data_IF_499117414734
#
_entry.id   IF_499117414734
#
_cell.length_a   1.000
_cell.length_b   1.000
_cell.length_c   1.000
_cell.angle_alpha   90.00
_cell.angle_beta   90.00
_cell.angle_gamma   90.00
#
_symmetry.space_group_name_H-M   'P 1'
#
loop_
_entity.id
_entity.type
_entity.pdbx_description
1 polymer ?
#
# COMPACT_ATOMS: atom_id res chain seq x y z
N UNK A 1 -12.68 24.24 -12.60
CA UNK A 1 -12.37 23.69 -10.79
C UNK A 1 -11.03 23.08 -10.89
N UNK A 2 -10.99 23.04 -10.15
CA UNK A 2 -9.31 22.26 -9.73
C UNK A 2 -9.56 21.35 -8.75
N UNK A 3 -8.84 19.93 -8.83
CA UNK A 3 -9.18 19.11 -7.52
C UNK A 3 -7.69 18.36 -7.48
N UNK A 4 -7.71 17.88 -6.57
CA UNK A 4 -6.56 16.81 -5.82
C UNK A 4 -6.88 15.09 -5.54
N UNK A 5 -6.36 14.54 -6.20
CA UNK A 5 -6.56 13.04 -5.91
C UNK A 5 -5.27 12.48 -5.13
N UNK A 6 -5.24 11.49 -4.28
CA UNK A 6 -4.05 10.05 -4.59
C UNK A 6 -4.36 9.50 -5.40
N UNK A 7 -2.81 9.06 -5.95
CA UNK A 7 -2.86 7.82 -6.76
C UNK A 7 -1.58 6.96 -5.95
N UNK A 8 -1.57 5.95 -7.04
CA UNK A 8 -0.53 5.19 -6.87
C UNK A 8 0.71 5.56 -7.49
N UNK A 9 2.26 4.94 -7.47
CA UNK A 9 2.86 5.20 -8.31
C UNK A 9 2.68 4.33 -9.61
N UNK A 10 1.63 4.68 -10.57
CA UNK A 10 1.53 3.87 -11.64
C UNK A 10 2.43 3.16 -12.39
N UNK A 11 3.91 3.66 -12.07
CA UNK A 11 5.10 3.16 -12.92
C UNK A 11 5.69 1.92 -12.12
N UNK A 12 5.09 2.20 -10.89
CA UNK A 12 5.89 1.08 -10.25
C UNK A 12 5.79 -0.84 -10.66
N UNK A 13 6.63 -1.37 -10.40
CA UNK A 13 6.05 -2.82 -10.64
C UNK A 13 5.24 -3.63 -9.83
N UNK A 14 5.08 -3.25 -8.50
CA UNK A 14 4.35 -3.79 -7.52
C UNK A 14 2.58 -3.36 -7.91
N UNK A 15 2.56 -1.48 -8.32
CA UNK A 15 1.11 -1.40 -8.50
C UNK A 15 0.91 -1.93 -10.14
N UNK A 16 2.04 -2.39 -11.21
CA UNK A 16 1.68 -3.10 -12.31
C UNK A 16 1.29 -4.04 -11.95
N UNK A 17 1.49 -5.00 -11.16
CA UNK A 17 1.88 -6.17 -10.77
C UNK A 17 -0.15 -6.48 -10.00
N UNK A 18 -0.26 -5.88 -9.71
CA UNK A 18 -1.97 -5.60 -9.32
C UNK A 18 -2.66 -4.77 -10.20
N UNK A 19 -2.75 -4.23 -11.19
CA UNK A 19 -3.54 -3.96 -11.97
C UNK A 19 -3.34 -5.38 -13.31
N UNK A 20 -2.74 -6.11 -13.54
CA UNK A 20 -2.35 -7.37 -14.24
C UNK A 20 -3.33 -8.47 -12.88
N UNK A 21 -3.53 -8.20 -12.13
CA UNK A 21 -4.16 -9.18 -10.57
C UNK A 21 -5.96 -8.79 -11.20
N UNK A 22 -6.00 -7.63 -10.92
CA UNK A 22 -7.06 -7.31 -10.95
C UNK A 22 -7.98 -7.43 -12.42
N UNK A 23 -7.44 -7.10 -13.45
CA UNK A 23 -7.56 -7.43 -14.90
C UNK A 23 -8.03 -8.71 -15.22
N UNK A 24 -7.01 -9.52 -14.57
CA UNK A 24 -7.81 -11.30 -14.66
C UNK A 24 -9.30 -11.45 -14.19
N UNK A 25 -9.71 -10.55 -13.40
CA UNK A 25 -11.66 -10.47 -13.06
C UNK A 25 -12.20 -10.06 -13.61
N UNK A 26 -11.62 -9.33 -15.30
CA UNK A 26 -12.31 -8.18 -15.66
C UNK A 26 -12.95 -6.99 -15.04
N UNK A 27 -12.04 -6.53 -14.33
CA UNK A 27 -12.51 -5.41 -13.26
C UNK A 27 -11.16 -4.51 -13.06
N UNK A 28 -11.58 -3.30 -13.59
CA UNK A 28 -10.55 -1.91 -13.35
C UNK A 28 -10.33 -1.54 -12.22
N UNK A 29 -8.78 -0.91 -12.26
CA UNK A 29 -8.95 -0.83 -10.76
C UNK A 29 -9.39 0.76 -10.46
N UNK A 30 -10.52 0.61 -9.59
CA UNK A 30 -10.81 2.27 -9.02
C UNK A 30 -9.65 2.59 -8.39
N UNK A 31 -9.77 4.11 -8.18
CA UNK A 31 -9.26 4.60 -7.29
C UNK A 31 -9.46 4.62 -5.48
N UNK A 32 -8.69 4.24 -5.14
CA UNK A 32 -8.22 3.60 -3.37
C UNK A 32 -8.37 2.16 -3.75
N UNK A 33 -8.65 1.93 -4.70
CA UNK A 33 -8.19 -0.41 -4.72
C UNK A 33 -6.59 -0.68 -4.49
N UNK A 34 -6.02 -0.22 -4.81
CA UNK A 34 -4.09 -0.60 -4.93
C UNK A 34 -4.51 0.08 -2.86
N UNK A 35 -4.56 0.91 -2.46
CA UNK A 35 -4.61 1.27 -0.60
C UNK A 35 -5.43 -0.25 0.02
N UNK A 36 -6.44 -0.12 -0.50
CA UNK A 36 -7.73 -1.39 0.27
C UNK A 36 -7.04 -2.79 0.21
N UNK A 37 -6.33 -3.02 -0.95
CA UNK A 37 -5.57 -4.20 -1.52
C UNK A 37 -4.38 -4.22 -0.28
N UNK A 38 -4.09 -3.33 -0.49
CA UNK A 38 -2.30 -3.12 0.69
C UNK A 38 -2.58 -2.69 2.02
N UNK A 39 -3.89 -2.27 2.71
CA UNK A 39 -4.46 -2.69 3.72
C UNK A 39 -4.79 -3.64 4.58
N UNK A 40 -5.57 -4.75 3.03
CA UNK A 40 -5.71 -6.11 3.53
C UNK A 40 -4.39 -6.90 3.87
N UNK A 41 -3.34 -6.62 3.12
CA UNK A 41 -2.18 -7.51 3.20
C UNK A 41 -1.38 -7.10 4.74
N UNK A 42 -1.30 -5.65 4.85
CA UNK A 42 -1.07 -5.39 5.92
C UNK A 42 -1.31 -5.43 7.29
N UNK A 43 -2.87 -6.08 7.10
CA UNK A 43 -3.62 -6.42 8.49
C UNK A 43 -3.18 -7.83 8.54
N UNK A 44 -3.16 -8.82 7.49
CA UNK A 44 -2.80 -10.04 7.88
C UNK A 44 -1.37 -10.28 7.59
N UNK A 45 -0.35 -9.75 7.58
CA UNK A 45 0.94 -9.39 7.98
C UNK A 45 1.41 -9.36 9.30
N UNK A 46 0.77 -7.72 10.10
CA UNK A 46 0.53 -7.71 11.50
C UNK A 46 -0.13 -9.06 11.68
N UNK A 47 -1.18 -8.98 11.57
CA UNK A 47 -1.63 -10.58 12.54
C UNK A 47 -0.90 -11.94 12.67
N UNK A 48 -0.15 -11.90 11.71
CA UNK A 48 1.07 -12.73 11.49
C UNK A 48 2.35 -12.85 12.97
N UNK A 49 2.45 -11.73 12.75
CA UNK A 49 3.52 -10.34 13.73
C UNK A 49 3.19 -10.60 14.79
N UNK A 50 1.57 -10.46 14.93
CA UNK A 50 1.39 -10.62 16.82
C UNK A 50 0.94 -12.04 16.79
N UNK A 51 1.59 -12.04 18.20
CA UNK A 51 1.88 -13.79 18.86
C UNK A 51 1.53 -13.18 20.46
N UNK A 52 0.47 -13.70 21.13
CA UNK A 52 -0.91 -13.78 20.42
C UNK A 52 -1.86 -12.91 19.53
N UNK A 53 -2.91 -13.28 18.36
CA UNK A 53 -3.23 -12.63 17.56
C UNK A 53 -4.60 -11.67 18.23
N UNK A 54 -3.96 -10.78 18.98
CA UNK A 54 -4.80 -9.86 19.70
C UNK A 54 -5.07 -8.83 18.71
N UNK A 55 -6.27 -7.84 19.69
CA UNK A 55 -6.22 -6.40 18.55
C UNK A 55 -5.48 -5.57 18.59
N UNK A 56 -5.01 -5.50 20.01
CA UNK A 56 -4.39 -4.58 20.47
C UNK A 56 -2.29 -4.69 20.22
N UNK A 57 -2.47 -6.38 19.87
CA UNK A 57 -1.60 -6.35 19.47
C UNK A 57 -0.85 -6.03 17.74
N UNK A 58 -2.37 -6.38 17.02
CA UNK A 58 -2.27 -6.67 15.73
C UNK A 58 -1.94 -4.44 15.69
N UNK A 59 -2.55 -4.28 15.76
CA UNK A 59 -2.63 -2.64 15.57
C UNK A 59 -1.00 -2.44 16.10
N UNK A 60 -0.78 -2.82 17.41
CA UNK A 60 1.49 -2.05 17.13
C UNK A 60 2.47 -2.71 16.34
N UNK A 61 1.81 -4.18 15.68
CA UNK A 61 2.91 -4.88 14.27
C UNK A 61 2.36 -3.88 13.39
N UNK A 62 1.42 -3.14 12.92
CA UNK A 62 1.29 -2.45 11.57
C UNK A 62 2.47 -2.29 11.40
N UNK A 63 3.04 -1.00 11.60
CA UNK A 63 4.09 -0.54 12.44
C UNK A 63 5.27 -1.17 11.77
N UNK A 64 5.38 -2.01 12.43
CA UNK A 64 6.46 -3.33 12.60
C UNK A 64 7.05 -3.79 11.29
N UNK A 65 5.79 -4.21 10.38
CA UNK A 65 6.00 -4.76 9.28
C UNK A 65 6.05 -4.44 8.03
N UNK A 66 6.07 -3.05 7.98
CA UNK A 66 6.36 -2.16 6.95
C UNK A 66 7.46 -1.29 6.84
N UNK A 67 7.89 -1.40 8.25
CA UNK A 67 9.19 -0.58 8.18
C UNK A 67 10.60 -1.96 8.86
N UNK A 68 11.71 -1.28 8.48
CA UNK A 68 12.88 -2.17 8.63
C UNK A 68 12.76 -3.58 8.16
N UNK A 69 14.10 -4.08 8.20
CA UNK A 69 14.00 -5.63 7.80
C UNK A 69 13.99 -6.18 6.50
N UNK A 70 13.70 -7.33 6.15
CA UNK A 70 13.59 -8.50 4.52
C UNK A 70 12.38 -7.24 3.77
N UNK A 71 12.75 -6.79 2.62
CA UNK A 71 11.79 -6.01 1.72
C UNK A 71 10.83 -7.16 1.24
N UNK A 72 9.64 -6.97 1.42
CA UNK A 72 8.63 -8.04 0.70
C UNK A 72 7.47 -7.12 0.19
N UNK A 73 6.91 -7.57 -1.00
CA UNK A 73 5.68 -6.92 -1.65
C UNK A 73 4.46 -8.62 -1.70
N UNK A 74 3.32 -7.53 -2.30
CA UNK A 74 2.05 -8.37 -1.99
C UNK A 74 2.29 -10.32 -2.81
N UNK A 75 2.82 -9.69 -3.68
CA UNK A 75 3.64 -11.28 -4.88
C UNK A 75 4.02 -11.96 -3.80
N UNK A 76 5.24 -11.65 -2.49
CA UNK A 76 5.72 -12.01 -1.85
C UNK A 76 5.26 -12.81 -0.37
N UNK A 77 4.56 -12.96 -0.49
CA UNK A 77 3.64 -13.26 1.21
C UNK A 77 3.95 -14.71 1.41
N UNK A 78 4.12 -15.61 0.49
CA UNK A 78 4.26 -17.12 1.15
C UNK A 78 5.79 -16.91 1.66
N UNK A 79 6.71 -15.87 1.73
CA UNK A 79 7.92 -15.43 1.95
C UNK A 79 8.06 -14.42 3.36
N UNK A 80 7.01 -13.77 3.28
CA UNK A 80 6.82 -12.51 4.39
C UNK A 80 6.33 -13.57 5.83
N UNK A 81 5.01 -14.45 4.75
CA UNK A 81 4.94 -15.41 6.28
C UNK A 81 5.86 -16.45 7.15
N UNK A 82 6.85 -17.07 6.25
CA UNK A 82 7.26 -18.14 6.82
C UNK A 82 8.68 -16.70 7.82
N UNK A 83 9.31 -15.94 7.29
CA UNK A 83 10.37 -14.88 7.91
C UNK A 83 9.72 -14.52 9.26
N UNK A 84 8.17 -14.26 9.80
CA UNK A 84 7.45 -13.32 10.35
C UNK A 84 7.61 -15.20 11.23
N UNK A 85 6.94 -15.83 10.84
CA UNK A 85 7.02 -17.10 11.49
C UNK A 85 8.16 -17.80 12.34
N UNK A 86 9.39 -16.81 11.70
CA UNK A 86 10.89 -17.39 12.10
C UNK A 86 11.48 -16.71 13.17
N UNK A 87 10.04 -15.73 13.49
CA UNK A 87 10.72 -14.05 14.32
C UNK A 87 11.74 -13.10 13.12
N UNK A 88 11.74 -13.25 12.26
CA UNK A 88 12.69 -12.19 11.29
C UNK A 88 11.36 -11.10 10.75
N UNK A 89 12.25 -9.58 11.17
CA UNK A 89 11.42 -8.74 10.71
C UNK A 89 11.47 -8.56 9.20
N UNK A 90 9.89 -7.78 8.54
CA UNK A 90 10.11 -7.56 7.21
C UNK A 90 9.65 -6.12 6.75
N UNK A 91 10.13 -5.83 5.89
CA UNK A 91 9.69 -4.46 5.20
C UNK A 91 8.65 -4.43 4.20
N UNK A 92 7.36 -4.80 4.33
CA UNK A 92 6.34 -4.83 3.41
C UNK A 92 5.79 -3.26 2.86
N UNK A 93 6.31 -3.59 1.49
CA UNK A 93 5.70 -2.17 0.14
C UNK A 93 4.67 -2.78 -0.31
N UNK A 94 3.51 -1.83 -0.70
CA UNK A 94 2.37 -2.20 -1.36
C UNK A 94 2.19 -2.05 -3.03
N UNK A 95 1.31 -2.15 -3.79
CA UNK A 95 1.04 -1.86 -4.47
C UNK A 95 0.76 0.07 -5.09
N UNK A 96 0.12 0.61 -3.84
CA UNK A 96 -0.19 1.94 -3.35
C UNK A 96 1.42 2.87 -3.07
N UNK A 97 2.55 1.84 -2.51
CA UNK A 97 3.99 2.33 -2.57
C UNK A 97 4.01 2.01 -1.01
N UNK A 98 5.27 3.03 -0.33
CA UNK A 98 5.46 2.51 0.99
C UNK A 98 4.41 3.00 1.83
N UNK A 99 4.34 1.87 3.12
CA UNK A 99 3.53 1.80 3.98
C UNK A 99 4.64 2.03 5.35
N UNK A 100 5.53 3.26 5.36
CA UNK A 100 5.84 3.96 6.44
C UNK A 100 4.98 4.72 7.54
N UNK A 101 4.67 4.77 8.49
CA UNK A 101 4.12 5.36 9.41
C UNK A 101 5.19 5.82 10.48
N UNK A 102 4.63 7.28 10.94
CA UNK A 102 4.76 7.99 11.70
C UNK A 102 4.08 6.89 12.91
N UNK A 103 4.57 7.96 14.38
CA UNK A 103 4.40 7.34 15.73
C UNK A 103 2.69 7.25 15.68
N UNK A 104 1.85 8.29 14.74
CA UNK A 104 0.55 8.26 15.10
C UNK A 104 -0.12 7.46 14.13
N UNK A 105 0.13 7.10 13.06
CA UNK A 105 -0.35 5.93 12.03
C UNK A 105 -0.38 7.17 10.88
N UNK A 106 0.02 7.71 10.43
CA UNK A 106 -0.01 8.42 9.55
C UNK A 106 1.09 8.01 8.23
N UNK A 107 0.47 7.78 7.36
CA UNK A 107 1.49 7.69 5.95
C UNK A 107 2.71 8.97 5.74
N UNK A 108 3.91 8.13 5.45
CA UNK A 108 4.82 9.19 5.66
C UNK A 108 5.51 9.50 4.14
N UNK A 109 4.74 9.12 3.04
CA UNK A 109 5.14 8.95 1.66
C UNK A 109 3.85 8.71 0.99
N UNK A 110 3.71 9.32 -0.34
CA UNK A 110 2.55 9.29 -1.40
C UNK A 110 3.01 10.37 -2.68
N UNK A 111 1.46 9.98 -3.07
CA UNK A 111 1.40 10.66 -4.74
C UNK A 111 0.39 10.92 -4.74
N UNK A 112 0.32 12.38 -5.34
CA UNK A 112 -1.11 13.19 -5.78
C UNK A 112 -1.17 13.57 -6.87
N UNK A 113 -2.33 13.93 -7.42
CA UNK A 113 -2.43 14.46 -8.64
C UNK A 113 -3.21 14.99 -8.62
N UNK A 114 -2.76 16.35 -9.53
CA UNK A 114 -3.67 17.92 -9.44
C UNK A 114 -3.98 17.76 -10.53
N UNK A 115 -5.57 18.05 -10.66
CA UNK A 115 -6.49 17.88 -12.06
C UNK A 115 -7.48 18.64 -12.14
N UNK A 116 -7.96 19.28 -13.86
CA UNK A 116 -8.75 20.92 -13.75
C UNK A 116 -10.06 19.99 -14.32
N UNK A 117 -11.21 20.34 -14.30
CA UNK A 117 -12.68 19.94 -15.68
C UNK A 117 -11.79 21.08 -16.46
N UNK A 118 -11.82 20.95 -18.06
CA UNK A 118 -11.73 21.55 -19.39
C UNK A 118 -13.04 21.02 -19.78
N UNK A 119 -14.11 21.77 -19.74
CA UNK A 119 -15.45 21.53 -20.61
C UNK A 119 -16.15 20.25 -20.43
N UNK A 120 -16.30 19.12 -20.48
CA UNK A 120 -16.76 17.82 -20.19
C UNK A 120 -15.81 16.76 -20.04
N UNK A 121 -14.09 17.17 -19.80
CA UNK A 121 -13.34 16.37 -19.47
C UNK A 121 -12.45 16.97 -18.42
N UNK A 122 -11.62 16.00 -17.85
CA UNK A 122 -10.51 16.27 -16.70
C UNK A 122 -8.90 16.02 -17.91
N UNK A 123 -8.71 16.91 -17.46
CA UNK A 123 -7.11 17.36 -17.59
C UNK A 123 -6.42 17.30 -16.58
N UNK A 124 -5.11 16.14 -16.37
CA UNK A 124 -4.04 16.69 -15.40
C UNK A 124 -2.77 17.80 -15.53
N UNK A 125 -2.70 18.35 -14.51
CA UNK A 125 -1.87 19.50 -14.30
C UNK A 125 -0.31 19.30 -13.51
N UNK A 126 -0.72 18.36 -12.88
CA UNK A 126 0.66 17.72 -12.25
C UNK A 126 0.88 16.82 -11.12
N UNK A 127 1.43 15.87 -11.35
CA UNK A 127 1.52 15.34 -10.53
C UNK A 127 2.70 15.30 -9.50
N UNK A 128 2.63 15.76 -8.11
CA UNK A 128 3.43 15.68 -6.77
C UNK A 128 3.57 14.23 -5.93
N UNK A 129 4.77 14.34 -5.29
CA UNK A 129 4.99 12.94 -4.50
C UNK A 129 5.43 14.28 -3.60
N UNK A 130 5.12 13.34 -2.30
CA UNK A 130 5.42 13.62 -0.38
C UNK A 130 6.44 12.65 -0.05
N UNK A 131 7.85 13.05 1.12
CA UNK A 131 7.39 13.20 2.18
C UNK A 131 6.05 14.29 2.92
#
# INVERSE_FOLDING_TARGET
>A
MVGTMPIAPEDHVDYLAFVARVERYGIEPESFSESTYDAVYLLALAALHAQPVEPTRIAASMQSVSVDGTPVTAAQFSLARNLLRTGEDIDYTGAAGSLDFDDVGDILSGTYRIWRVEGESFSVIQTTAFP
#
